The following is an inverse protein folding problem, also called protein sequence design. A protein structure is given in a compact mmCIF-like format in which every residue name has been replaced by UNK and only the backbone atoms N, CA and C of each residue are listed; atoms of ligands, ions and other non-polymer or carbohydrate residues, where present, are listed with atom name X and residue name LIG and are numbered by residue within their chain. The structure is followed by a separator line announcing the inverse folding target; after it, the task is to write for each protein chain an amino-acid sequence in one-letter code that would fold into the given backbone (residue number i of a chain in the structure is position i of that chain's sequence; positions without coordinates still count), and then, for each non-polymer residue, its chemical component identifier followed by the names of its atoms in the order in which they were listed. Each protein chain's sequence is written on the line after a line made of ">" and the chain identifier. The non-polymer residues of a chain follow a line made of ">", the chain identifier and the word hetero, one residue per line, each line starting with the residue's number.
data_IF_631051199299
#
_entry.id   IF_631051199299
#
_cell.length_a   1.000
_cell.length_b   1.000
_cell.length_c   1.000
_cell.angle_alpha   90.00
_cell.angle_beta   90.00
_cell.angle_gamma   90.00
#
_symmetry.space_group_name_H-M   'P 1'
#
loop_
_entity.id
_entity.type
_entity.pdbx_description
1 polymer ?
#
# COMPACT_ATOMS: atom_id res chain seq x y z
N UNK A 1 -11.57 10.00 -4.53
CA UNK A 1 -10.69 8.60 -3.55
C UNK A 1 -10.90 7.50 -4.55
N UNK A 2 -9.71 7.95 -5.14
CA UNK A 2 -8.89 6.62 -6.09
C UNK A 2 -9.83 6.26 -7.29
N UNK A 3 -11.23 6.39 -7.64
CA UNK A 3 -11.91 5.87 -8.43
C UNK A 3 -12.01 4.52 -8.63
N UNK A 4 -11.97 3.60 -7.20
CA UNK A 4 -12.37 2.62 -6.77
C UNK A 4 -13.31 2.49 -6.00
N UNK A 5 -13.98 0.78 -5.90
CA UNK A 5 -14.50 0.40 -5.10
C UNK A 5 -13.85 0.15 -3.78
N UNK A 6 -14.58 0.17 -2.50
CA UNK A 6 -13.90 -0.44 -1.59
C UNK A 6 -13.23 -1.73 -1.37
N UNK A 7 -14.25 -3.06 -1.59
CA UNK A 7 -13.26 -4.01 -1.79
C UNK A 7 -13.08 -4.40 -2.80
N UNK A 8 -12.64 -3.98 -3.70
CA UNK A 8 -11.07 -3.73 -4.90
C UNK A 8 -9.76 -3.41 -3.98
N UNK A 9 -10.00 -2.07 -3.17
CA UNK A 9 -8.87 -1.43 -2.14
C UNK A 9 -8.56 -2.28 -1.19
N UNK A 10 -9.41 -2.91 -0.23
CA UNK A 10 -9.36 -4.34 0.50
C UNK A 10 -8.43 -5.38 0.49
N UNK A 11 -9.17 -5.52 -1.50
CA UNK A 11 -8.50 -6.64 -2.07
C UNK A 11 -6.39 -6.50 -1.96
N UNK A 12 -6.57 -5.21 -2.65
CA UNK A 12 -5.25 -4.71 -2.92
C UNK A 12 -4.25 -4.89 -1.50
N UNK A 13 -4.70 -4.41 -0.71
CA UNK A 13 -4.51 -4.49 0.90
C UNK A 13 -4.18 -5.78 1.76
N UNK A 14 -4.78 -6.70 1.05
CA UNK A 14 -4.87 -8.19 1.68
C UNK A 14 -3.53 -8.66 0.83
N UNK A 15 -3.22 -8.52 -0.40
CA UNK A 15 -2.34 -9.40 -1.30
C UNK A 15 -1.16 -8.20 -0.50
N UNK A 16 -1.24 -6.79 -0.65
CA UNK A 16 0.27 -6.77 -0.09
C UNK A 16 0.74 -7.28 1.57
N UNK A 17 -0.33 -7.13 2.54
CA UNK A 17 0.00 -7.46 3.64
C UNK A 17 0.45 -9.07 3.41
N UNK A 18 -0.29 -9.77 3.04
CA UNK A 18 0.10 -11.44 2.80
C UNK A 18 1.42 -11.41 2.35
N UNK A 19 2.25 -10.61 1.41
CA UNK A 19 3.54 -10.31 1.19
C UNK A 19 4.65 -9.42 2.18
N UNK A 20 4.10 -9.56 3.35
CA UNK A 20 4.89 -8.65 4.49
C UNK A 20 4.98 -7.48 4.22
N UNK A 21 4.51 -6.73 3.01
CA UNK A 21 5.44 -5.24 2.96
C UNK A 21 4.12 -4.43 3.45
N UNK A 22 3.23 -4.59 3.74
CA UNK A 22 1.94 -3.95 4.90
C UNK A 22 1.78 -4.94 6.52
N UNK A 23 1.79 -3.95 7.50
CA UNK A 23 0.87 -4.69 8.37
C UNK A 23 -0.29 -3.82 8.95
N UNK A 24 -1.16 -4.14 9.49
CA UNK A 24 -2.61 -4.06 9.48
C UNK A 24 -2.52 -3.70 10.84
N UNK A 25 -3.61 -2.54 11.53
CA UNK A 25 -3.52 -2.60 13.47
C UNK A 25 -5.11 -2.48 13.26
N UNK A 26 -5.97 -3.06 14.09
CA UNK A 26 -7.37 -2.82 14.34
C UNK A 26 -7.77 -2.21 15.70
N UNK A 27 -8.20 -1.41 14.84
CA UNK A 27 -8.92 -0.42 16.20
C UNK A 27 -10.41 -0.46 16.55
N UNK A 28 -11.11 -1.11 17.36
CA UNK A 28 -13.01 -1.50 17.07
C UNK A 28 -12.73 -2.07 15.67
N UNK A 29 -13.56 -0.78 15.07
CA UNK A 29 -14.60 -0.71 13.77
C UNK A 29 -13.16 -0.84 12.75
N UNK A 30 -12.63 -0.28 12.79
CA UNK A 30 -11.69 0.13 11.91
C UNK A 30 -10.20 -0.07 11.62
N UNK A 31 -9.42 -0.35 9.97
CA UNK A 31 -8.48 -0.70 10.47
C UNK A 31 -7.31 -0.09 9.47
N UNK A 32 -6.45 0.00 10.40
CA UNK A 32 -4.90 0.97 9.59
C UNK A 32 -4.09 0.18 8.78
N UNK A 33 -3.62 0.63 7.69
CA UNK A 33 -2.86 0.22 7.34
C UNK A 33 -1.58 0.91 7.16
N UNK A 34 -0.26 0.13 6.98
CA UNK A 34 0.89 0.99 7.18
C UNK A 34 2.17 0.28 6.65
N UNK A 35 3.47 0.83 5.52
CA UNK A 35 4.16 0.38 4.98
C UNK A 35 5.12 -0.38 6.35
N UNK A 36 5.45 -1.70 5.95
CA UNK A 36 6.28 -2.15 6.81
C UNK A 36 7.93 -1.73 6.90
N UNK A 37 8.78 -0.86 7.68
CA UNK A 37 10.18 -0.34 7.75
C UNK A 37 11.10 -1.06 7.17
N UNK A 38 11.27 -2.30 7.70
CA UNK A 38 11.93 -3.66 7.11
C UNK A 38 12.09 -3.77 5.29
N UNK A 39 10.72 -3.66 4.42
CA UNK A 39 10.90 -3.78 3.35
C UNK A 39 10.79 -2.57 2.43
N UNK A 40 11.65 -1.23 3.11
CA UNK A 40 11.97 0.08 2.84
C UNK A 40 13.47 0.68 1.67
N UNK A 41 14.17 -0.30 1.69
CA UNK A 41 15.09 -0.77 1.11
C UNK A 41 14.82 -1.28 -0.49
N UNK A 42 13.96 -1.98 -0.58
CA UNK A 42 13.11 -2.84 -1.55
C UNK A 42 11.72 -2.21 -2.24
N UNK A 43 11.47 -1.40 -1.58
CA UNK A 43 10.10 -0.36 -1.34
C UNK A 43 10.45 1.26 -2.38
N UNK A 44 11.24 1.82 -1.48
CA UNK A 44 11.98 2.66 -2.18
C UNK A 44 12.80 3.39 -3.22
N UNK A 45 13.20 2.37 -4.05
CA UNK A 45 13.64 2.20 -5.38
C UNK A 45 12.63 2.45 -6.38
N UNK A 46 11.94 1.19 -6.29
CA UNK A 46 10.13 1.42 -6.92
C UNK A 46 9.50 2.17 -6.90
N UNK A 47 9.40 3.35 -5.76
CA UNK A 47 8.33 4.39 -5.55
C UNK A 47 9.43 5.40 -5.80
N UNK A 48 10.19 5.79 -5.90
CA UNK A 48 11.18 6.67 -6.76
C UNK A 48 11.58 6.44 -8.04
N UNK A 49 11.14 5.46 -8.60
CA UNK A 49 10.84 5.44 -10.58
C UNK A 49 9.38 5.87 -10.52
N UNK A 50 8.57 5.31 -9.85
CA UNK A 50 7.34 5.98 -10.15
C UNK A 50 7.02 7.38 -9.88
N UNK A 51 7.68 7.66 -8.70
CA UNK A 51 7.81 9.67 -8.86
C UNK A 51 8.63 10.47 -9.77
N UNK A 52 9.38 9.43 -10.23
CA UNK A 52 10.01 10.26 -11.72
C UNK A 52 9.35 10.60 -12.58
N UNK A 53 8.18 10.18 -12.50
CA UNK A 53 7.53 9.90 -14.11
C UNK A 53 6.36 10.71 -13.17
N UNK A 54 6.14 12.36 -13.77
CA UNK A 54 4.92 12.60 -14.24
C UNK A 54 4.20 12.10 -15.13
N UNK A 55 3.94 11.08 -15.04
CA UNK A 55 2.60 10.48 -15.78
C UNK A 55 1.27 11.40 -15.97
N UNK A 56 1.83 12.35 -16.95
CA UNK A 56 0.45 12.84 -17.67
C UNK A 56 -0.23 11.74 -18.51
N UNK A 57 -1.41 11.26 -18.25
CA UNK A 57 -2.25 10.08 -18.47
C UNK A 57 -3.62 11.03 -17.95
#
# INVERSE_FOLDING_TARGET
>A
ILEMNVSAISQHLRKLKDRNLIYATKDAQTIFYALNKDKLSILNPILNLLNTENISV
#
